data_IF_348589139267
#
_entry.id   IF_348589139267
#
_cell.length_a   1.000
_cell.length_b   1.000
_cell.length_c   1.000
_cell.angle_alpha   90.00
_cell.angle_beta   90.00
_cell.angle_gamma   90.00
#
_symmetry.space_group_name_H-M   'P 1'
#
loop_
_entity.id
_entity.type
_entity.pdbx_description
1 polymer ?
#
# COMPACT_ATOMS: atom_id res chain seq x y z
N UNK A 1 -9.36 22.93 19.10
CA UNK A 1 -9.97 22.33 18.40
C UNK A 1 -10.42 22.71 16.29
N UNK A 2 -9.24 23.61 16.46
CA UNK A 2 -9.25 23.95 14.50
C UNK A 2 -8.59 23.28 13.89
N UNK A 3 -7.51 22.00 14.52
CA UNK A 3 -6.61 21.32 13.73
C UNK A 3 -7.61 20.04 13.09
N UNK A 4 -8.62 19.39 13.18
CA UNK A 4 -9.58 18.74 13.09
C UNK A 4 -10.15 19.10 11.64
N UNK A 5 -10.62 20.32 11.61
CA UNK A 5 -11.09 20.32 10.14
C UNK A 5 -10.52 20.57 8.89
N UNK A 6 -8.91 21.11 9.01
CA UNK A 6 -8.52 20.86 8.13
C UNK A 6 -8.01 19.96 7.52
N UNK A 7 -7.64 18.92 8.55
CA UNK A 7 -7.72 17.44 7.95
C UNK A 7 -8.34 16.70 6.83
N UNK A 8 -9.49 16.79 7.72
CA UNK A 8 -10.40 16.37 7.21
C UNK A 8 -11.06 16.74 5.40
N UNK A 9 -10.81 18.31 5.02
CA UNK A 9 -10.77 18.82 3.89
C UNK A 9 -9.97 18.10 2.87
N UNK A 10 -8.43 18.23 3.11
CA UNK A 10 -7.59 18.12 2.98
C UNK A 10 -7.44 16.23 2.22
N UNK A 11 -8.67 15.52 2.55
CA UNK A 11 -8.61 13.68 2.09
C UNK A 11 -9.94 14.00 1.19
N UNK A 12 -10.42 14.90 1.09
CA UNK A 12 -11.94 14.70 0.28
C UNK A 12 -11.44 14.18 -1.24
N UNK A 13 -10.01 14.59 -1.69
CA UNK A 13 -9.85 14.01 -3.02
C UNK A 13 -9.83 12.69 -3.12
N UNK A 14 -9.63 12.26 -1.81
CA UNK A 14 -9.06 10.38 -1.79
C UNK A 14 -10.26 9.82 -1.41
N UNK A 15 -11.53 10.18 -0.78
CA UNK A 15 -13.11 9.81 -0.88
C UNK A 15 -13.19 8.75 -2.18
N UNK A 16 -13.05 7.47 -2.30
CA UNK A 16 -13.28 6.82 -3.11
C UNK A 16 -14.90 5.57 -2.84
N UNK A 17 -15.90 5.92 -2.63
CA UNK A 17 -16.92 5.90 -1.63
C UNK A 17 -17.20 4.48 -2.54
N UNK A 18 -17.27 4.15 -4.09
CA UNK A 18 -17.94 2.80 -4.87
C UNK A 18 -16.64 1.91 -4.96
N UNK A 19 -15.59 2.03 -4.75
CA UNK A 19 -14.50 1.72 -5.36
C UNK A 19 -14.05 0.88 -3.60
N UNK A 20 -14.21 2.07 -2.60
CA UNK A 20 -14.08 1.74 -1.20
C UNK A 20 -15.08 0.48 -1.03
N UNK A 21 -16.29 0.22 -1.14
CA UNK A 21 -17.31 -1.08 -1.34
C UNK A 21 -17.49 -1.51 -1.82
N UNK A 22 -16.74 -1.66 -2.96
CA UNK A 22 -16.62 -3.11 -4.25
C UNK A 22 -15.05 -3.63 -3.29
N UNK A 23 -13.81 -2.69 -2.84
CA UNK A 23 -12.95 -3.60 -2.64
C UNK A 23 -13.31 -4.30 -1.40
N UNK A 24 -13.61 -4.01 -0.45
CA UNK A 24 -14.30 -4.35 0.99
C UNK A 24 -15.07 -5.60 0.89
N UNK A 25 -15.71 -5.84 -0.46
CA UNK A 25 -16.89 -7.01 -0.73
C UNK A 25 -15.47 -8.13 -1.26
N UNK A 26 -14.59 -7.82 -1.99
CA UNK A 26 -14.08 -8.67 -3.23
C UNK A 26 -12.54 -9.31 -2.19
N UNK A 27 -12.53 -7.87 -1.43
CA UNK A 27 -10.80 -8.45 -0.66
C UNK A 27 -10.65 -9.84 -0.09
N UNK A 28 -12.11 -10.33 1.01
CA UNK A 28 -11.83 -11.56 1.50
C UNK A 28 -12.28 -13.07 0.15
N UNK A 29 -12.41 -12.35 -0.93
CA UNK A 29 -11.85 -13.13 -2.24
C UNK A 29 -10.82 -13.56 -3.09
N UNK A 30 -10.32 -12.29 -2.88
CA UNK A 30 -8.83 -11.80 -3.26
C UNK A 30 -7.92 -12.41 -2.22
N UNK A 31 -8.22 -12.23 -1.14
CA UNK A 31 -7.13 -13.27 0.23
C UNK A 31 -7.17 -14.56 0.09
N UNK A 32 -8.43 -15.28 -0.24
CA UNK A 32 -8.37 -16.40 -0.21
C UNK A 32 -7.82 -17.38 -1.66
N UNK A 33 -7.44 -16.15 -2.40
CA UNK A 33 -6.59 -16.70 -3.73
C UNK A 33 -5.24 -16.35 -3.93
N UNK A 34 -4.83 -15.75 -2.42
CA UNK A 34 -3.34 -15.76 -2.71
C UNK A 34 -2.61 -14.32 -2.44
N UNK A 35 -3.69 -13.56 -2.04
CA UNK A 35 -3.32 -12.00 -2.10
C UNK A 35 -2.63 -11.94 -0.18
N UNK A 36 -3.49 -12.81 0.72
CA UNK A 36 -2.87 -13.03 1.88
C UNK A 36 -1.59 -13.69 2.02
N UNK A 37 -1.14 -14.60 0.97
CA UNK A 37 0.31 -14.92 1.30
C UNK A 37 1.00 -14.30 0.90
N UNK A 38 0.18 -13.04 -0.69
CA UNK A 38 1.51 -11.85 -1.01
C UNK A 38 1.89 -10.87 -0.01
N UNK A 39 1.04 -10.70 0.87
CA UNK A 39 1.08 -9.74 1.85
C UNK A 39 1.97 -10.81 3.07
N UNK A 40 1.76 -11.40 3.45
CA UNK A 40 2.73 -12.13 4.51
C UNK A 40 4.12 -12.20 4.12
N UNK A 41 3.96 -12.19 2.80
CA UNK A 41 5.55 -12.30 2.74
C UNK A 41 6.48 -10.81 2.38
N UNK A 42 5.50 -9.86 2.18
CA UNK A 42 6.18 -8.87 2.01
C UNK A 42 6.05 -8.14 3.56
N UNK A 43 5.31 -8.51 4.58
CA UNK A 43 5.70 -8.35 6.26
C UNK A 43 6.40 -9.35 7.03
N UNK A 44 6.87 -10.53 6.04
CA UNK A 44 8.02 -11.12 7.11
C UNK A 44 9.34 -10.39 7.25
N UNK A 45 10.18 -10.90 8.30
CA UNK A 45 10.78 -10.17 8.83
C UNK A 45 11.08 -8.97 9.45
N UNK A 46 9.60 -8.42 9.19
CA UNK A 46 9.51 -7.20 10.12
C UNK A 46 9.39 -6.71 11.75
N UNK A 47 10.21 -5.54 12.26
CA UNK A 47 10.07 -5.47 13.45
C UNK A 47 10.06 -4.38 13.79
N UNK A 48 10.09 -4.02 14.99
CA UNK A 48 9.62 -2.59 15.48
C UNK A 48 8.58 -1.49 15.61
N UNK A 49 8.87 -0.73 14.96
CA UNK A 49 7.98 0.41 14.66
C UNK A 49 7.76 0.83 13.33
N UNK A 50 6.76 0.18 12.61
CA UNK A 50 5.82 0.21 11.16
C UNK A 50 5.37 0.71 10.82
N UNK A 51 5.18 1.69 10.24
CA UNK A 51 4.34 2.34 9.32
C UNK A 51 3.21 2.10 8.11
N UNK A 52 2.12 1.57 8.18
CA UNK A 52 1.61 0.80 6.93
C UNK A 52 0.62 1.97 6.41
N UNK A 53 0.81 2.66 4.59
CA UNK A 53 0.27 3.81 4.32
C UNK A 53 -1.05 2.59 3.39
N UNK A 54 -1.99 3.19 2.95
CA UNK A 54 -2.96 2.99 2.91
C UNK A 54 -3.52 1.70 2.73
N UNK A 55 -3.67 1.46 4.16
CA UNK A 55 -4.25 0.14 4.99
C UNK A 55 -5.28 -0.58 4.78
N UNK A 56 -5.97 0.16 3.59
CA UNK A 56 -7.84 -0.38 3.33
C UNK A 56 -8.34 -1.01 4.41
N UNK A 57 -9.26 -2.05 4.47
CA UNK A 57 -9.98 -2.24 5.53
C UNK A 57 -9.10 -3.09 6.48
N UNK A 58 -7.41 -3.24 6.94
CA UNK A 58 -6.72 -3.62 7.90
C UNK A 58 -6.74 -5.23 7.83
N UNK A 59 -7.08 -5.65 6.49
CA UNK A 59 -6.81 -7.20 6.37
C UNK A 59 -5.43 -7.76 6.62
N UNK A 60 -4.50 -6.87 6.44
CA UNK A 60 -2.89 -7.20 6.42
C UNK A 60 -2.80 -7.56 8.27
N UNK A 61 -3.60 -6.81 9.16
CA UNK A 61 -3.18 -6.09 10.75
C UNK A 61 -3.07 -7.96 11.19
N UNK A 62 -3.64 -9.19 10.65
CA UNK A 62 -3.43 -10.15 11.52
C UNK A 62 -2.14 -10.86 10.91
N UNK A 63 -1.47 -10.69 10.29
CA UNK A 63 -0.39 -11.22 9.63
C UNK A 63 1.08 -10.57 10.07
N UNK A 64 1.18 -9.47 10.91
CA UNK A 64 2.66 -8.80 10.91
C UNK A 64 2.87 -9.62 12.19
N UNK A 65 4.23 -9.99 11.66
CA UNK A 65 4.51 -10.92 13.24
C UNK A 65 5.13 -10.29 14.30
N UNK A 66 5.25 -10.80 15.55
CA UNK A 66 5.36 -10.32 16.56
C UNK A 66 6.41 -9.78 17.31
N UNK A 67 7.33 -9.67 16.49
CA UNK A 67 8.70 -9.29 16.36
C UNK A 67 8.57 -7.16 16.17
N UNK A 68 7.40 -7.26 15.59
CA UNK A 68 6.89 -5.45 15.57
C UNK A 68 6.22 -5.15 16.69
N UNK A 69 6.74 -4.29 17.22
CA UNK A 69 5.63 -3.82 18.73
C UNK A 69 4.94 -2.70 18.34
N UNK A 70 4.48 -1.70 17.17
CA UNK A 70 3.71 -1.15 16.85
C UNK A 70 3.49 -0.75 15.52
N UNK A 71 2.31 -0.92 14.65
CA UNK A 71 1.44 -0.32 13.61
C UNK A 71 1.29 0.88 13.58
N UNK A 72 1.78 1.87 12.85
CA UNK A 72 0.68 3.17 12.88
C UNK A 72 -0.12 3.06 11.37
N UNK A 73 -1.12 2.38 11.29
CA UNK A 73 -1.65 2.38 10.27
C UNK A 73 -2.51 3.71 9.42
N UNK A 74 -2.06 4.18 8.02
CA UNK A 74 -2.97 5.22 7.45
C UNK A 74 -4.34 4.98 6.15
N UNK A 75 -5.06 5.23 6.83
CA UNK A 75 -5.80 5.14 5.35
C UNK A 75 -7.01 6.36 5.27
N UNK A 76 -6.84 7.22 4.10
CA UNK A 76 -7.50 8.07 4.27
C UNK A 76 -9.33 8.16 4.05
N UNK A 77 -9.26 6.84 2.92
CA UNK A 77 -11.02 6.59 2.92
C UNK A 77 -11.76 6.47 4.05
N UNK A 78 -12.70 7.13 4.65
CA UNK A 78 -13.26 7.16 6.05
C UNK A 78 -14.14 5.24 6.03
N UNK A 79 -14.55 5.26 5.20
CA UNK A 79 -15.56 3.50 4.77
C UNK A 79 -14.10 2.65 5.12
N UNK A 80 -13.10 2.67 4.44
CA UNK A 80 -12.03 1.74 4.68
C UNK A 80 -11.24 1.49 6.02
N UNK A 81 -11.23 2.68 6.83
CA UNK A 81 -10.19 3.44 7.80
C UNK A 81 -11.65 2.87 8.84
N UNK A 82 -13.12 2.95 8.72
CA UNK A 82 -13.87 2.43 9.74
C UNK A 82 -13.92 0.76 10.23
N UNK A 83 -13.22 0.34 8.73
CA UNK A 83 -12.91 -1.33 9.08
C UNK A 83 -11.92 -1.63 9.20
N UNK A 84 -10.51 -1.06 9.26
CA UNK A 84 -9.47 -0.87 9.81
C UNK A 84 -9.48 -0.69 10.97
N UNK A 85 -10.24 0.03 11.79
CA UNK A 85 -9.99 0.20 13.54
C UNK A 85 -11.13 -1.08 13.88
N UNK A 86 -12.18 -1.24 13.83
CA UNK A 86 -12.28 -3.01 13.50
C UNK A 86 -11.49 -3.82 13.74
N UNK A 87 -10.70 -4.26 13.03
CA UNK A 87 -9.72 -5.27 12.70
C UNK A 87 -8.22 -4.75 13.56
N UNK A 88 -8.26 -3.51 13.91
CA UNK A 88 -7.08 -3.18 14.87
C UNK A 88 -7.55 -3.45 16.44
N UNK A 89 -8.46 -3.58 16.94
CA UNK A 89 -9.10 -3.96 18.31
C UNK A 89 -8.47 -5.63 18.44
N UNK A 90 -8.48 -6.52 17.30
CA UNK A 90 -8.19 -7.98 16.97
C UNK A 90 -7.22 -8.13 16.62
N UNK A 91 -6.14 -7.26 16.32
CA UNK A 91 -4.67 -7.51 15.68
C UNK A 91 -3.89 -8.37 17.09
N UNK A 92 -2.92 -9.05 16.43
CA UNK A 92 -1.69 -9.67 17.91
C UNK A 92 -0.91 -8.80 18.21
N UNK A 93 -0.60 -7.64 16.68
CA UNK A 93 0.01 -6.40 17.58
C UNK A 93 -0.75 -5.30 17.65
N UNK A 94 -0.06 -4.00 18.65
CA UNK A 94 -0.81 -2.69 18.74
C UNK A 94 -0.52 -2.25 17.03
N UNK A 95 -2.24 -1.84 16.64
CA UNK A 95 -2.14 -1.02 15.85
C UNK A 95 -2.94 0.38 16.02
N UNK A 96 -2.52 1.29 15.58
CA UNK A 96 -3.28 2.37 15.89
C UNK A 96 -3.53 3.24 14.03
N UNK A 97 -4.96 3.17 13.85
CA UNK A 97 -5.59 3.48 12.43
C UNK A 97 -5.50 5.02 12.51
N UNK A 98 -5.13 6.05 11.56
CA UNK A 98 -5.22 7.40 11.56
C UNK A 98 -5.41 8.02 9.64
N UNK A 99 -6.55 8.58 9.99
CA UNK A 99 -6.82 9.63 8.09
C UNK A 99 -5.07 10.22 8.22
N UNK A 100 -4.55 9.23 7.17
CA UNK A 100 -4.46 10.47 6.61
C UNK A 100 -3.63 10.26 4.63
N UNK A 101 -3.19 10.76 4.37
CA UNK A 101 -2.02 10.81 2.72
C UNK A 101 -0.95 10.22 2.91
N UNK A 102 -0.61 9.20 1.88
CA UNK A 102 0.64 9.06 2.01
C UNK A 102 1.86 9.72 1.54
N UNK A 103 1.05 10.57 1.18
CA UNK A 103 2.39 12.33 0.98
C UNK A 103 2.64 13.17 1.95
N UNK A 104 1.81 13.05 3.07
CA UNK A 104 2.41 13.58 4.27
C UNK A 104 2.04 12.19 5.50
N UNK A 105 3.14 11.90 5.92
CA UNK A 105 3.01 10.25 6.95
C UNK A 105 3.00 11.43 8.20
N UNK A 106 2.25 11.46 9.10
CA UNK A 106 2.25 11.85 10.03
C UNK A 106 2.77 11.24 11.55
N UNK A 107 4.27 11.32 10.84
CA UNK A 107 4.96 10.74 11.72
C UNK A 107 6.65 11.46 11.98
N UNK A 108 7.65 11.43 12.44
CA UNK A 108 8.95 12.37 12.95
C UNK A 108 9.46 11.63 11.94
N UNK A 109 10.73 12.11 11.49
CA UNK A 109 11.82 12.07 10.75
C UNK A 109 13.15 10.84 11.61
N UNK A 110 12.94 9.74 10.47
CA UNK A 110 13.63 8.08 11.29
C UNK A 110 12.66 7.71 12.72
N UNK A 111 11.59 7.80 12.47
CA UNK A 111 10.99 7.31 13.60
C UNK A 111 10.41 6.02 13.64
N UNK A 112 10.32 5.42 12.03
CA UNK A 112 10.33 4.16 12.14
C UNK A 112 11.62 2.72 11.31
N UNK A 113 11.09 1.70 11.59
CA UNK A 113 11.80 0.81 11.67
C UNK A 113 11.48 0.23 9.93
N UNK A 114 9.97 0.34 9.41
CA UNK A 114 9.99 -0.42 8.53
C UNK A 114 9.01 0.74 8.20
N UNK A 115 8.64 1.06 6.84
CA UNK A 115 7.33 1.39 6.12
C UNK A 115 6.92 0.16 4.83
N UNK A 116 5.06 0.29 5.11
CA UNK A 116 4.60 -1.13 4.41
C UNK A 116 3.89 -0.29 3.07
N UNK A 117 3.80 -0.59 1.96
CA UNK A 117 2.96 0.03 0.54
C UNK A 117 3.14 -1.08 0.13
N UNK A 118 1.42 -1.40 0.33
CA UNK A 118 0.51 -3.04 -0.50
C UNK A 118 -0.67 -2.09 -1.32
N UNK A 119 -0.15 -2.17 -2.91
CA UNK A 119 -1.33 -1.85 -3.21
C UNK A 119 -1.51 -0.22 -3.57
N UNK A 120 -0.73 0.50 -2.96
CA UNK A 120 -0.38 1.77 -2.61
C UNK A 120 0.25 2.74 -3.65
N UNK A 121 1.75 2.65 -3.75
CA UNK A 121 2.63 2.97 -5.33
C UNK A 121 1.91 3.34 -6.29
N UNK A 122 1.43 2.23 -6.76
CA UNK A 122 0.79 2.07 -8.06
C UNK A 122 -0.85 2.95 -7.96
N UNK A 123 -1.15 3.53 -7.07
CA UNK A 123 -2.59 4.25 -7.07
C UNK A 123 -2.15 5.94 -6.44
N UNK A 124 -1.56 6.01 -5.76
CA UNK A 124 -1.03 7.48 -5.53
C UNK A 124 -0.82 8.44 -6.86
N UNK A 125 -1.34 9.78 -6.59
CA UNK A 125 -1.09 10.90 -7.15
C UNK A 125 0.34 11.09 -7.91
N UNK A 126 1.33 11.26 -7.08
CA UNK A 126 2.58 11.76 -7.10
C UNK A 126 3.56 10.77 -6.20
N UNK A 127 4.47 9.59 -7.11
CA UNK A 127 4.87 8.66 -6.45
C UNK A 127 6.31 8.96 -6.02
N UNK A 128 6.64 9.80 -6.46
CA UNK A 128 8.19 10.69 -6.02
C UNK A 128 8.21 11.46 -4.86
N UNK A 129 6.43 11.78 -4.68
CA UNK A 129 6.95 12.44 -3.05
C UNK A 129 6.24 11.64 -1.93
N UNK A 130 5.26 10.48 -2.34
CA UNK A 130 5.62 9.73 -1.25
C UNK A 130 6.52 8.89 -0.53
N UNK A 131 7.42 8.43 -2.06
CA UNK A 131 9.24 7.23 -1.98
C UNK A 131 9.59 8.93 -0.97
N UNK A 132 9.30 10.29 -1.08
CA UNK A 132 10.63 10.68 -0.71
C UNK A 132 9.87 10.79 1.39
N UNK A 133 8.62 10.89 1.29
CA UNK A 133 8.12 11.08 2.70
C UNK A 133 8.04 9.48 3.51
N UNK A 134 8.31 8.45 3.07
CA UNK A 134 8.44 7.17 3.66
C UNK A 134 10.18 7.08 3.42
N UNK A 135 10.76 8.02 3.02
CA UNK A 135 12.29 7.56 3.09
C UNK A 135 12.63 8.70 4.30
N UNK A 136 11.46 9.69 4.25
CA UNK A 136 12.17 10.66 5.30
C UNK A 136 11.76 10.34 6.84
N UNK A 137 10.34 9.14 6.95
CA UNK A 137 10.06 8.78 8.52
C UNK A 137 10.72 7.50 8.26
N UNK A 138 11.37 6.59 7.68
CA UNK A 138 12.53 5.21 7.87
C UNK A 138 13.92 5.95 8.51
N UNK A 139 13.91 5.22 9.45
CA UNK A 139 15.04 5.64 9.60
C UNK A 139 17.05 5.11 9.20
N UNK A 140 18.21 5.62 9.34
CA UNK A 140 19.17 5.40 8.11
C UNK A 140 18.99 3.44 8.62
N UNK A 141 18.80 2.67 7.18
CA UNK A 141 18.68 1.38 7.21
C UNK A 141 17.20 0.45 7.63
N UNK A 142 16.88 1.30 7.66
CA UNK A 142 15.15 0.71 7.91
C UNK A 142 14.50 0.32 6.34
N UNK A 143 13.45 -0.40 6.47
CA UNK A 143 13.32 -0.98 5.34
C UNK A 143 11.34 -0.68 5.26
N UNK A 144 11.59 -0.54 3.43
CA UNK A 144 10.50 -0.68 2.87
C UNK A 144 9.82 -1.48 2.34
N UNK A 145 9.06 -2.31 2.66
CA UNK A 145 8.58 -3.55 1.95
C UNK A 145 7.05 -3.07 1.19
N UNK A 146 6.93 -3.56 -0.02
CA UNK A 146 6.23 -3.40 -0.60
C UNK A 146 5.62 -4.74 -2.02
N UNK A 147 4.56 -4.25 -2.09
CA UNK A 147 3.66 -5.46 -2.79
C UNK A 147 3.23 -4.72 -3.87
N UNK A 148 3.20 -4.58 -4.99
CA UNK A 148 2.53 -3.54 -6.12
C UNK A 148 2.18 -3.59 -7.24
N UNK A 149 1.33 -3.12 -8.07
CA UNK A 149 1.12 -3.21 -9.35
C UNK A 149 1.94 -3.06 -10.18
N UNK A 150 2.27 -3.88 -11.44
CA UNK A 150 3.65 -2.95 -12.15
C UNK A 150 2.81 -3.52 -13.41
N UNK A 151 3.67 -2.47 -14.83
CA UNK A 151 3.47 -2.93 -15.95
C UNK A 151 4.02 -3.84 -16.36
N UNK A 152 3.23 -4.65 -17.60
CA UNK A 152 3.64 -6.00 -17.75
C UNK A 152 5.45 -5.75 -18.51
N UNK A 153 6.54 -6.89 -18.73
CA UNK A 153 7.31 -6.94 -19.31
C UNK A 153 6.80 -7.25 -20.78
N UNK A 154 5.84 -8.33 -21.37
CA UNK A 154 5.05 -8.48 -22.09
C UNK A 154 5.53 -7.23 -23.30
N UNK A 155 5.75 -6.92 -24.32
CA UNK A 155 5.26 -5.83 -24.94
C UNK A 155 3.85 -5.46 -25.28
N UNK A 156 3.44 -6.54 -25.57
CA UNK A 156 1.63 -6.76 -26.12
C UNK A 156 0.78 -6.58 -25.03
N UNK A 157 0.82 -6.79 -23.93
CA UNK A 157 0.38 -6.50 -22.57
C UNK A 157 0.38 -5.47 -22.13
N UNK A 158 1.84 -4.96 -22.13
CA UNK A 158 2.14 -3.48 -21.40
C UNK A 158 1.23 -2.64 -22.74
N UNK A 159 1.17 -2.76 -23.88
CA UNK A 159 0.41 -1.85 -24.86
C UNK A 159 -0.67 -1.55 -24.60
N UNK A 160 -1.77 -3.06 -24.02
CA UNK A 160 -3.00 -3.07 -23.61
C UNK A 160 -2.98 -2.46 -22.07
N UNK A 161 -1.98 -2.23 -21.42
CA UNK A 161 -2.14 -1.98 -20.36
C UNK A 161 -2.04 -0.31 -20.00
N UNK A 162 -1.20 0.21 -21.12
CA UNK A 162 -1.75 1.07 -21.21
C UNK A 162 -2.80 2.05 -22.11
N UNK A 163 -3.09 1.48 -22.93
CA UNK A 163 -4.66 2.15 -23.28
C UNK A 163 -5.37 1.81 -22.41
N UNK A 164 -5.89 0.77 -21.91
CA UNK A 164 -6.49 0.30 -20.16
C UNK A 164 -6.50 1.56 -19.75
N UNK A 165 -5.44 1.90 -19.09
CA UNK A 165 -5.06 2.34 -17.59
C UNK A 165 -6.13 3.59 -17.26
N UNK A 166 -6.25 4.48 -18.38
CA UNK A 166 -7.16 5.84 -18.01
C UNK A 166 -8.51 5.53 -17.67
N UNK A 167 -8.97 4.58 -18.12
CA UNK A 167 -10.67 3.77 -17.36
C UNK A 167 -10.11 2.82 -16.43
N UNK A 168 -8.70 2.04 -16.33
CA UNK A 168 -8.60 1.23 -14.99
C UNK A 168 -8.70 2.65 -13.60
N UNK A 169 -7.86 3.38 -13.95
CA UNK A 169 -8.43 4.72 -12.42
C UNK A 169 -9.12 4.85 -12.04
N UNK A 170 -9.83 4.99 -12.95
CA UNK A 170 -11.42 5.60 -12.69
C UNK A 170 -12.33 4.79 -11.62
N UNK A 171 -11.97 3.41 -12.38
CA UNK A 171 -12.98 2.16 -11.59
C UNK A 171 -11.72 1.43 -10.13
N UNK A 172 -10.39 1.51 -10.32
CA UNK A 172 -9.85 1.32 -9.20
C UNK A 172 -9.04 1.81 -8.32
N UNK A 173 -9.92 2.87 -7.75
CA UNK A 173 -9.37 3.51 -6.99
C UNK A 173 -7.88 4.48 -7.12
N UNK A 174 -7.65 4.79 -8.43
CA UNK A 174 -6.30 6.04 -8.77
C UNK A 174 -4.96 5.35 -9.40
N UNK A 175 -5.63 3.70 -9.40
CA UNK A 175 -4.61 2.16 -9.55
C UNK A 175 -4.19 2.36 -11.67
N UNK A 176 -2.91 3.39 -11.78
CA UNK A 176 -1.88 2.49 -12.55
C UNK A 176 -1.15 1.56 -13.23
N UNK A 177 -1.62 -0.08 -13.05
CA UNK A 177 -0.71 -1.23 -13.61
C UNK A 177 0.17 -0.90 -14.14
N UNK A 178 0.47 0.17 -15.11
CA UNK A 178 1.53 0.17 -16.01
C UNK A 178 2.61 1.38 -15.56
N UNK A 179 2.33 1.25 -13.99
CA UNK A 179 3.86 1.94 -13.44
C UNK A 179 5.10 1.44 -13.58
N UNK A 180 6.33 1.60 -13.50
CA UNK A 180 7.73 1.41 -13.29
C UNK A 180 8.10 1.73 -11.54
N UNK A 181 7.29 1.14 -10.79
CA UNK A 181 7.36 1.19 -9.50
C UNK A 181 8.42 1.05 -9.06
N UNK A 182 9.59 -0.47 -9.34
CA UNK A 182 10.62 -0.51 -8.99
C UNK A 182 11.54 0.39 -8.85
N UNK A 183 11.66 0.89 -10.39
CA UNK A 183 12.33 2.21 -11.16
C UNK A 183 12.42 3.32 -10.11
N UNK A 184 10.90 3.34 -9.78
CA UNK A 184 10.74 4.99 -8.55
C UNK A 184 11.51 4.55 -7.46
N UNK A 185 11.00 3.07 -7.05
CA UNK A 185 11.76 3.32 -5.24
C UNK A 185 12.98 3.40 -5.71
N UNK A 186 14.21 2.80 -6.50
CA UNK A 186 15.03 2.86 -6.75
C UNK A 186 15.75 4.57 -7.22
N UNK A 187 15.34 5.09 -7.95
CA UNK A 187 15.45 6.41 -7.95
C UNK A 187 15.17 7.56 -6.62
N UNK A 188 14.27 6.98 -6.22
CA UNK A 188 14.08 7.77 -4.79
C UNK A 188 15.33 7.69 -3.49
N UNK A 189 16.46 6.73 -4.06
CA UNK A 189 17.71 6.19 -3.53
C UNK A 189 17.62 5.49 -2.74
N UNK A 190 16.73 4.37 -2.73
CA UNK A 190 16.00 3.00 -1.83
C UNK A 190 17.30 2.22 -2.61
N UNK A 191 18.00 1.19 -1.81
CA UNK A 191 18.71 -0.05 -2.11
C UNK A 191 17.49 -0.93 -2.36
N UNK A 192 17.16 -1.73 -3.17
CA UNK A 192 16.62 -3.25 -3.19
C UNK A 192 17.55 -4.07 -3.05
N UNK A 193 17.01 -4.84 -1.92
CA UNK A 193 17.35 -6.25 -1.15
C UNK A 193 17.09 -7.25 -2.03
N UNK A 194 15.76 -7.39 -1.72
CA UNK A 194 14.93 -8.57 -2.65
C UNK A 194 13.86 -7.63 -3.20
N UNK A 195 13.67 -8.63 -4.67
CA UNK A 195 12.33 -8.22 -5.71
C UNK A 195 11.77 -9.90 -6.26
N UNK A 196 10.77 -9.83 -5.79
CA UNK A 196 10.18 -11.25 -6.91
C UNK A 196 8.99 -10.43 -7.93
N UNK A 197 8.63 -10.56 -8.99
CA UNK A 197 7.56 -10.22 -10.05
C UNK A 197 7.17 -11.68 -10.14
N UNK A 198 5.95 -11.34 -10.23
CA UNK A 198 4.48 -12.20 -10.70
C UNK A 198 3.57 -12.16 -11.50
N UNK A 199 2.82 -12.68 -12.13
CA UNK A 199 1.57 -12.47 -12.65
C UNK A 199 0.37 -12.66 -11.42
N UNK A 200 -0.66 -11.61 -11.05
CA UNK A 200 -1.72 -12.75 -10.01
C UNK A 200 -2.96 -12.08 -10.75
N UNK A 201 -4.28 -13.06 -10.54
CA UNK A 201 -5.49 -12.53 -10.99
C UNK A 201 -6.48 -12.51 -10.07
N UNK A 202 -7.12 -12.03 -9.86
CA UNK A 202 -7.63 -12.00 -8.90
C UNK A 202 -9.62 -12.51 -9.12
N UNK A 203 -9.86 -13.34 -10.67
CA UNK A 203 -10.54 -13.83 -10.04
C UNK A 203 -10.12 -14.86 -11.52
N UNK A 204 -10.57 -16.34 -11.96
CA UNK A 204 -10.31 -17.06 -12.58
C UNK A 204 -10.24 -16.63 -13.88
N UNK A 205 -11.13 -15.90 -14.69
CA UNK A 205 -11.54 -15.50 -16.12
C UNK A 205 -11.05 -13.85 -15.94
N UNK A 206 -9.98 -13.37 -14.96
CA UNK A 206 -9.38 -12.09 -15.46
C UNK A 206 -8.16 -12.45 -15.61
N UNK A 207 -7.80 -11.58 -16.72
CA UNK A 207 -5.88 -11.19 -17.34
C UNK A 207 -5.72 -11.38 -16.02
N UNK A 208 -4.17 -11.62 -15.53
CA UNK A 208 -3.44 -11.69 -14.54
C UNK A 208 -2.39 -10.42 -14.86
N UNK A 209 -2.46 -9.99 -13.58
CA UNK A 209 -1.86 -8.38 -14.08
C UNK A 209 -0.29 -8.74 -12.86
N UNK A 210 0.78 -8.25 -13.25
CA UNK A 210 1.78 -7.95 -13.01
C UNK A 210 2.13 -6.87 -12.52
N UNK A 211 2.91 -8.21 -11.31
CA UNK A 211 3.28 -7.58 -9.18
C UNK A 211 4.02 -7.58 -9.34
N UNK A 212 4.80 -6.99 -8.39
CA UNK A 212 6.37 -6.92 -7.71
C UNK A 212 6.27 -7.09 -6.01
N UNK A 213 6.82 -7.93 -5.19
CA UNK A 213 7.13 -8.17 -4.35
C UNK A 213 8.55 -8.20 -3.37
N UNK A 214 8.48 -7.39 -2.53
CA UNK A 214 10.02 -7.36 -2.12
C UNK A 214 10.48 -6.31 -0.91
N UNK A 215 11.37 -5.74 -0.62
CA UNK A 215 12.17 -5.24 0.04
C UNK A 215 13.27 -4.41 -0.32
N UNK A 216 13.09 -3.03 -0.13
CA UNK A 216 14.28 -1.92 0.09
C UNK A 216 14.49 -0.99 1.20
N UNK A 217 16.12 -0.73 1.29
CA UNK A 217 16.45 -0.36 2.48
C UNK A 217 17.23 1.58 2.04
N UNK A 218 16.45 1.64 2.89
CA UNK A 218 17.04 3.14 3.14
C UNK A 218 18.16 3.69 3.13
#
# INVERSE_FOLDING_TARGET
MQNTEDGSQALKHLQHPRFARAYARAVGRMNRRGATEHRRRALAGLHGKVIEIGAGDGSAFVLYPLTVTHVLALEPDDYLRSLAVKRAATAAVPVTVRAAAAERIPADDGSADAVVASLVLCSVADQAAVLAEIRRVLRPGGILAYYEHVRSERPVLGAVEDLLTPAWQRLAGGCHPNRDTLGAITDAGFTIQDNQRFGFAVQSLTPSVAHILGHAIR
#
